data_IF_493844561002
#
_entry.id   IF_493844561002
#
_cell.length_a   1.000
_cell.length_b   1.000
_cell.length_c   1.000
_cell.angle_alpha   90.00
_cell.angle_beta   90.00
_cell.angle_gamma   90.00
#
_symmetry.space_group_name_H-M   'P 1'
#
loop_
_entity.id
_entity.type
_entity.pdbx_description
1 polymer ?
#
# COMPACT_ATOMS: atom_id res chain seq x y z
N UNK A 1 -65.98 26.82 -22.03
CA UNK A 1 -65.33 26.12 -20.91
C UNK A 1 -65.20 27.18 -19.37
N UNK A 2 -66.12 27.12 -18.62
CA UNK A 2 -66.11 27.91 -17.39
C UNK A 2 -64.05 27.76 -16.77
N UNK A 3 -63.40 29.06 -16.46
CA UNK A 3 -62.45 28.96 -15.91
C UNK A 3 -62.22 28.74 -14.94
N UNK A 4 -61.64 27.63 -14.21
CA UNK A 4 -61.54 27.24 -13.17
C UNK A 4 -61.02 27.96 -11.76
N UNK A 5 -60.25 28.82 -12.43
CA UNK A 5 -59.86 30.20 -11.19
C UNK A 5 -60.11 31.62 -11.81
N UNK A 6 -60.07 32.06 -10.93
CA UNK A 6 -60.02 33.71 -11.38
C UNK A 6 -58.74 34.55 -11.77
N UNK A 7 -58.19 34.94 -12.88
CA UNK A 7 -57.25 35.75 -12.96
C UNK A 7 -56.17 36.40 -11.75
N UNK A 8 -56.96 36.74 -11.10
CA UNK A 8 -56.28 37.66 -10.01
C UNK A 8 -55.99 36.67 -9.22
N UNK A 9 -56.48 35.28 -8.50
CA UNK A 9 -56.02 34.39 -7.75
C UNK A 9 -54.83 33.57 -8.51
N UNK A 10 -54.68 33.49 -9.97
CA UNK A 10 -53.47 32.72 -10.59
C UNK A 10 -52.47 33.84 -10.24
N UNK A 11 -52.50 35.38 -10.64
CA UNK A 11 -51.25 36.41 -10.24
C UNK A 11 -50.63 36.35 -8.99
N UNK A 12 -51.34 36.00 -7.87
CA UNK A 12 -51.39 35.76 -6.54
C UNK A 12 -50.54 34.37 -6.19
N UNK A 13 -50.73 33.48 -6.69
CA UNK A 13 -50.49 32.74 -6.50
C UNK A 13 -48.62 32.94 -7.47
N UNK A 14 -48.69 33.36 -9.04
CA UNK A 14 -47.53 33.32 -9.26
C UNK A 14 -46.55 34.25 -8.09
N UNK A 15 -46.94 35.08 -8.10
CA UNK A 15 -46.39 36.07 -6.85
C UNK A 15 -46.00 35.31 -5.84
N UNK A 16 -46.78 34.60 -5.11
CA UNK A 16 -46.21 33.76 -4.03
C UNK A 16 -44.75 32.54 -4.35
N UNK A 17 -45.32 31.70 -5.62
CA UNK A 17 -43.98 31.38 -6.23
C UNK A 17 -42.88 31.64 -6.79
N UNK A 18 -42.52 33.08 -6.93
CA UNK A 18 -41.47 33.97 -7.13
C UNK A 18 -40.78 34.64 -5.76
N UNK A 19 -41.53 34.82 -5.29
CA UNK A 19 -41.29 35.26 -3.56
C UNK A 19 -40.45 34.11 -3.01
N UNK A 20 -41.13 32.63 -3.16
CA UNK A 20 -40.51 31.61 -2.78
C UNK A 20 -39.26 31.32 -3.37
N UNK A 21 -39.00 31.39 -4.40
CA UNK A 21 -37.10 30.96 -5.32
C UNK A 21 -36.98 32.27 -5.18
N UNK A 22 -36.90 33.42 -4.60
CA UNK A 22 -35.92 34.83 -4.50
C UNK A 22 -35.59 33.90 -2.90
N UNK A 23 -36.27 33.65 -2.31
CA UNK A 23 -36.04 33.26 -0.85
C UNK A 23 -35.12 32.11 -0.91
N UNK A 24 -35.24 31.10 -1.37
CA UNK A 24 -33.92 29.58 -1.96
C UNK A 24 -32.99 30.56 -2.42
N UNK A 25 -32.97 31.33 -3.69
CA UNK A 25 -31.78 31.26 -4.26
C UNK A 25 -30.93 32.82 -3.01
N UNK A 26 -31.61 33.43 -2.20
CA UNK A 26 -31.11 34.04 -1.35
C UNK A 26 -30.37 33.19 0.14
N UNK A 27 -31.07 31.93 -0.09
CA UNK A 27 -30.55 30.77 1.24
C UNK A 27 -29.36 30.19 0.40
N UNK A 28 -29.14 29.36 -0.74
CA UNK A 28 -28.44 29.63 -1.32
C UNK A 28 -27.01 30.35 -1.46
N UNK A 29 -26.88 31.76 -1.75
CA UNK A 29 -26.01 32.52 -2.03
C UNK A 29 -25.65 32.70 -0.35
N UNK A 30 -26.02 32.75 0.93
CA UNK A 30 -25.72 32.58 2.09
C UNK A 30 -24.96 31.16 2.59
N UNK A 31 -25.40 30.03 1.76
CA UNK A 31 -24.55 28.93 2.35
C UNK A 31 -23.41 28.85 1.36
N UNK A 32 -23.28 29.45 -0.07
CA UNK A 32 -22.41 29.85 -0.77
C UNK A 32 -21.45 30.52 0.05
N UNK A 33 -21.71 31.91 0.60
CA UNK A 33 -20.70 32.79 0.77
C UNK A 33 -20.43 32.30 2.74
N UNK A 34 -20.89 31.69 3.38
CA UNK A 34 -20.78 30.84 4.43
C UNK A 34 -20.25 29.94 4.30
N UNK A 35 -20.56 28.87 3.98
CA UNK A 35 -19.35 27.93 3.70
C UNK A 35 -18.61 28.57 2.88
N UNK A 36 -17.79 29.04 3.41
CA UNK A 36 -15.84 29.15 3.14
C UNK A 36 -15.63 27.55 2.78
N UNK A 37 -15.17 27.50 1.53
CA UNK A 37 -14.23 26.12 1.75
C UNK A 37 -13.37 25.94 2.46
N UNK A 38 -13.96 25.44 3.63
CA UNK A 38 -12.22 25.17 4.74
C UNK A 38 -12.48 23.83 4.09
N UNK A 39 -11.37 23.89 3.02
CA UNK A 39 -10.02 22.94 3.28
C UNK A 39 -9.67 22.57 4.46
N UNK A 40 -10.39 21.06 4.99
CA UNK A 40 -9.84 20.53 5.87
C UNK A 40 -8.04 20.08 5.51
N UNK A 41 -7.25 21.87 5.29
CA UNK A 41 -6.21 21.44 6.03
C UNK A 41 -6.00 21.06 7.74
N UNK A 42 -5.21 19.96 7.47
CA UNK A 42 -5.37 19.31 8.76
C UNK A 42 -4.66 20.29 9.21
N UNK A 43 -5.26 21.21 10.50
CA UNK A 43 -4.50 21.72 11.40
C UNK A 43 -3.27 21.44 11.45
N UNK A 44 -2.29 22.43 11.03
CA UNK A 44 -0.59 22.42 11.92
C UNK A 44 -0.59 22.41 13.27
N UNK A 45 -0.45 21.38 13.60
CA UNK A 45 -1.23 21.16 14.56
C UNK A 45 0.77 21.74 15.27
N UNK A 46 -0.10 22.73 16.51
CA UNK A 46 0.86 23.88 17.17
C UNK A 46 1.31 22.33 17.66
N UNK A 47 2.54 21.50 17.83
CA UNK A 47 3.53 21.32 18.91
C UNK A 47 3.02 21.62 19.61
N UNK A 48 2.34 20.51 20.60
CA UNK A 48 2.02 20.43 21.79
C UNK A 48 3.97 20.09 22.60
N UNK A 49 3.74 21.51 23.29
CA UNK A 49 5.39 21.75 23.70
C UNK A 49 5.16 19.98 24.44
N UNK A 50 6.40 19.16 24.38
CA UNK A 50 6.83 17.89 25.07
C UNK A 50 7.35 18.53 26.17
N UNK A 51 6.63 17.91 27.15
CA UNK A 51 6.79 18.16 28.68
C UNK A 51 8.22 17.18 29.32
N UNK A 52 8.97 17.19 28.13
CA UNK A 52 9.92 16.33 28.48
C UNK A 52 11.64 17.29 28.71
N UNK A 53 11.76 17.27 29.76
CA UNK A 53 12.95 17.77 30.41
C UNK A 53 13.86 17.18 29.92
N UNK A 54 14.72 17.54 29.48
CA UNK A 54 15.90 16.81 29.27
C UNK A 54 17.32 17.73 29.94
N UNK A 55 17.44 16.80 31.03
CA UNK A 55 18.25 16.82 32.08
C UNK A 55 19.61 16.79 31.63
N UNK A 56 20.13 17.37 31.42
CA UNK A 56 21.94 18.27 30.71
C UNK A 56 22.42 17.38 32.05
N UNK A 57 23.04 15.90 31.49
CA UNK A 57 23.62 15.13 32.61
C UNK A 57 25.48 15.15 32.52
N UNK A 58 26.23 16.74 31.85
CA UNK A 58 27.01 16.62 31.81
C UNK A 58 27.42 18.51 31.65
N UNK A 59 27.99 19.41 32.06
CA UNK A 59 28.86 20.40 31.41
C UNK A 59 30.07 20.16 31.02
N UNK A 60 30.12 20.27 29.40
CA UNK A 60 31.00 20.47 28.64
C UNK A 60 30.89 21.43 27.74
N UNK A 61 31.76 22.89 28.02
CA UNK A 61 32.18 23.57 26.93
C UNK A 61 32.70 22.93 26.06
N UNK A 62 32.06 22.77 24.70
CA UNK A 62 32.74 22.80 23.57
C UNK A 62 32.03 23.34 22.60
N UNK A 63 32.00 24.38 22.34
CA UNK A 63 31.81 25.30 21.28
C UNK A 63 30.95 24.68 19.91
N UNK A 64 29.73 25.08 20.00
CA UNK A 64 29.14 24.90 18.54
C UNK A 64 29.65 25.23 17.17
N UNK A 65 30.22 23.96 16.48
CA UNK A 65 30.84 24.72 15.27
C UNK A 65 29.36 25.46 14.43
N UNK A 66 30.08 26.59 13.94
CA UNK A 66 29.12 27.34 12.93
C UNK A 66 28.93 26.64 11.48
N UNK A 67 27.58 26.38 11.08
CA UNK A 67 27.51 25.83 10.04
C UNK A 67 28.06 26.29 9.11
N UNK A 68 29.17 25.54 8.43
CA UNK A 68 29.14 25.60 7.07
C UNK A 68 28.69 24.76 6.37
N UNK A 69 28.45 26.14 4.82
CA UNK A 69 27.80 26.18 3.81
C UNK A 69 28.53 24.58 3.07
N UNK A 70 27.14 23.68 3.45
CA UNK A 70 27.53 22.08 2.40
C UNK A 70 28.23 22.19 1.24
N UNK A 71 28.89 22.58 0.87
CA UNK A 71 29.09 21.75 -0.57
C UNK A 71 29.15 19.87 -0.47
N UNK A 72 28.07 20.04 -1.71
CA UNK A 72 27.72 18.85 -2.28
C UNK A 72 28.87 17.55 -1.90
N UNK A 73 28.59 16.71 -0.94
CA UNK A 73 29.74 15.32 -0.83
C UNK A 73 28.88 14.74 -1.93
N UNK A 74 29.49 13.36 -1.89
CA UNK A 74 29.68 12.57 -3.02
C UNK A 74 28.78 11.54 -2.79
N UNK A 75 27.71 10.60 -3.44
CA UNK A 75 26.84 9.61 -3.21
C UNK A 75 27.49 9.04 -2.15
N UNK A 76 27.25 8.53 -1.05
CA UNK A 76 27.47 6.98 -0.72
C UNK A 76 26.60 6.03 -0.81
N UNK A 77 27.26 5.23 -1.76
CA UNK A 77 26.37 4.02 -2.30
C UNK A 77 26.31 3.22 -0.94
N UNK A 78 25.63 3.00 -0.23
CA UNK A 78 25.52 2.02 0.69
C UNK A 78 25.15 0.67 0.31
N UNK A 79 25.61 -0.16 0.80
CA UNK A 79 25.13 -1.67 -0.13
C UNK A 79 23.93 -2.42 1.39
N UNK A 80 22.95 -3.18 0.58
CA UNK A 80 21.86 -3.57 1.81
C UNK A 80 22.17 -4.65 2.86
N UNK A 81 23.57 -5.60 2.48
CA UNK A 81 24.04 -6.39 3.42
C UNK A 81 24.60 -5.18 4.98
N UNK A 82 24.60 -4.06 4.80
CA UNK A 82 24.88 -3.18 6.26
C UNK A 82 24.02 -3.25 7.00
N UNK A 83 22.56 -3.49 6.36
CA UNK A 83 21.72 -2.72 6.97
C UNK A 83 21.02 -4.35 7.84
N UNK A 84 21.02 -4.87 9.11
CA UNK A 84 20.45 -6.09 9.50
C UNK A 84 19.13 -5.48 10.73
N UNK A 85 18.24 -5.82 10.47
CA UNK A 85 16.72 -5.82 10.88
C UNK A 85 17.16 -6.48 12.25
N UNK A 86 15.99 -5.64 13.32
CA UNK A 86 16.32 -5.64 15.16
C UNK A 86 15.07 -6.32 15.22
N UNK A 87 13.89 -5.34 14.74
CA UNK A 87 12.97 -5.57 15.67
C UNK A 87 11.58 -4.87 14.46
N UNK A 88 10.76 -5.30 14.64
CA UNK A 88 9.35 -5.03 13.53
C UNK A 88 7.96 -4.44 14.33
N UNK A 89 7.62 -3.45 14.29
CA UNK A 89 6.44 -3.29 14.76
C UNK A 89 5.61 -2.91 13.53
N UNK A 90 4.37 -3.54 13.54
CA UNK A 90 3.46 -3.74 12.72
C UNK A 90 2.32 -3.57 12.49
N UNK A 91 1.72 -2.28 12.62
CA UNK A 91 0.11 -1.91 12.81
C UNK A 91 -0.55 -1.83 11.51
N UNK A 92 -1.95 -1.66 11.23
CA UNK A 92 -2.97 -1.23 10.13
C UNK A 92 -2.53 -0.19 9.41
N UNK A 93 -2.17 0.55 10.15
CA UNK A 93 -1.33 1.80 9.28
C UNK A 93 -0.31 2.25 9.51
N UNK A 94 0.32 1.85 10.45
CA UNK A 94 2.04 1.87 11.02
C UNK A 94 3.32 0.97 10.82
N UNK A 95 4.26 1.21 10.23
CA UNK A 95 5.17 0.25 10.09
C UNK A 95 6.34 0.64 10.31
N UNK A 96 7.28 0.41 11.48
CA UNK A 96 8.15 0.75 12.09
C UNK A 96 9.21 -0.15 12.17
N UNK A 97 10.43 0.31 12.08
CA UNK A 97 11.30 -0.72 12.25
C UNK A 97 12.36 -0.32 12.87
N UNK A 98 13.26 -0.83 13.69
CA UNK A 98 14.82 -1.12 14.10
C UNK A 98 15.65 -1.49 13.22
N UNK A 99 16.31 -0.98 12.81
CA UNK A 99 17.45 -1.68 12.16
C UNK A 99 19.19 -0.98 12.78
N UNK A 100 20.32 -2.28 12.63
CA UNK A 100 21.94 -1.64 12.78
C UNK A 100 21.88 -1.54 11.71
N UNK A 101 22.41 -0.33 11.55
CA UNK A 101 23.20 0.30 10.69
C UNK A 101 24.99 0.85 11.04
N UNK A 102 25.92 0.41 10.71
CA UNK A 102 27.17 0.69 10.80
C UNK A 102 27.45 0.79 12.42
N UNK A 103 26.88 -0.21 12.81
CA UNK A 103 27.13 -0.54 14.84
C UNK A 103 26.05 0.23 15.01
N UNK A 104 25.37 1.23 15.07
CA UNK A 104 24.32 2.38 15.59
C UNK A 104 23.02 1.65 14.99
N UNK A 105 21.78 1.64 16.53
CA UNK A 105 20.82 0.84 15.79
C UNK A 105 19.87 2.53 15.43
N UNK A 106 19.13 2.15 14.68
CA UNK A 106 17.98 3.28 14.00
C UNK A 106 16.74 3.12 14.08
N UNK A 107 15.80 3.43 14.10
CA UNK A 107 14.55 3.30 14.25
C UNK A 107 13.87 4.43 12.83
N UNK A 108 13.20 3.74 11.50
CA UNK A 108 12.56 4.03 10.51
C UNK A 108 11.01 3.51 10.47
N UNK A 109 10.73 4.93 9.99
CA UNK A 109 9.17 4.33 9.62
C UNK A 109 8.91 4.50 8.14
N UNK A 110 7.78 4.08 7.41
CA UNK A 110 7.38 4.27 6.12
C UNK A 110 8.00 5.40 5.24
N UNK A 111 8.97 5.42 4.53
CA UNK A 111 9.44 6.68 3.35
C UNK A 111 10.88 6.95 4.07
N UNK A 112 11.28 6.36 5.48
CA UNK A 112 12.72 6.66 5.69
C UNK A 112 13.77 6.46 4.73
N UNK A 113 14.70 6.79 4.79
CA UNK A 113 15.68 6.92 3.55
C UNK A 113 17.01 6.48 4.42
N UNK A 114 17.79 5.31 4.24
CA UNK A 114 18.76 4.76 4.96
C UNK A 114 20.39 4.87 3.87
N UNK A 115 20.93 5.25 3.53
CA UNK A 115 22.15 4.75 2.74
C UNK A 115 21.71 4.52 1.36
N UNK A 116 20.27 5.61 0.65
CA UNK A 116 19.69 5.26 -0.67
C UNK A 116 19.15 4.40 -0.54
N UNK A 117 18.59 3.71 0.61
CA UNK A 117 17.31 2.72 0.52
C UNK A 117 16.24 3.07 1.48
N UNK A 118 15.46 2.91 0.65
CA UNK A 118 14.16 3.83 1.23
C UNK A 118 12.85 2.40 2.20
N UNK A 119 12.69 2.58 3.11
CA UNK A 119 12.02 2.08 3.76
C UNK A 119 10.74 1.96 3.29
N UNK A 120 10.10 0.59 2.54
CA UNK A 120 8.54 0.69 2.02
C UNK A 120 7.61 0.13 3.12
N UNK A 121 7.67 -0.71 4.02
CA UNK A 121 7.07 -1.73 4.77
C UNK A 121 7.56 -2.60 5.59
N UNK A 122 7.14 -3.28 6.41
CA UNK A 122 7.18 -4.68 7.03
C UNK A 122 6.51 -5.61 6.94
N UNK A 123 6.63 -7.29 7.14
CA UNK A 123 5.74 -8.52 7.00
C UNK A 123 6.17 -8.90 8.21
N UNK A 124 5.40 -9.58 8.70
CA UNK A 124 5.78 -10.53 10.01
C UNK A 124 7.15 -10.32 10.74
N UNK A 125 8.39 -11.06 9.26
CA UNK A 125 9.54 -11.47 9.93
C UNK A 125 10.69 -11.13 8.72
N UNK A 126 10.51 -10.18 7.98
CA UNK A 126 11.27 -8.93 6.84
C UNK A 126 10.86 -7.48 7.24
N UNK A 127 11.41 -6.70 6.28
CA UNK A 127 12.03 -5.41 5.69
C UNK A 127 12.12 -5.35 4.55
N UNK A 128 11.00 -4.53 3.98
CA UNK A 128 11.30 -4.03 2.38
C UNK A 128 11.94 -2.69 2.08
N UNK A 129 12.98 -2.63 1.49
CA UNK A 129 14.06 -1.56 1.01
C UNK A 129 13.58 -1.46 -0.20
N UNK A 130 13.99 -0.23 -0.98
CA UNK A 130 13.69 -0.02 -2.54
C UNK A 130 15.11 0.94 -2.61
N UNK A 131 15.48 1.15 -4.05
CA UNK A 131 16.79 1.78 -4.17
C UNK A 131 16.75 1.36 -5.75
N UNK A 132 16.94 2.47 -6.40
CA UNK A 132 17.29 2.62 -7.91
C UNK A 132 16.22 1.35 -8.16
N UNK A 133 14.91 1.61 -8.14
CA UNK A 133 14.11 0.97 -8.81
C UNK A 133 14.08 -0.91 -8.49
N UNK A 134 15.48 -1.49 -7.31
CA UNK A 134 15.08 -2.53 -6.98
C UNK A 134 15.21 -2.53 -6.03
N UNK A 135 14.03 -3.47 -5.06
CA UNK A 135 13.72 -3.85 -4.21
C UNK A 135 14.38 -5.24 -3.18
N UNK A 136 14.86 -5.16 -2.12
CA UNK A 136 15.32 -5.92 -1.07
C UNK A 136 14.78 -6.16 0.32
N UNK A 137 15.14 -7.22 0.17
CA UNK A 137 14.12 -7.92 1.55
C UNK A 137 15.41 -8.26 2.31
N UNK A 138 15.10 -7.99 3.34
CA UNK A 138 15.85 -8.29 5.05
C UNK A 138 15.16 -8.70 6.11
N UNK A 139 15.95 -9.89 6.19
CA UNK A 139 15.18 -10.66 7.27
C UNK A 139 15.56 -10.03 8.92
N UNK A 140 14.39 -10.07 9.72
CA UNK A 140 14.80 -10.32 11.15
C UNK A 140 15.40 -11.03 11.40
N UNK A 141 16.06 -10.34 12.71
CA UNK A 141 17.41 -11.39 13.11
C UNK A 141 16.65 -12.09 14.53
N UNK A 142 16.24 -13.44 14.11
CA UNK A 142 15.80 -13.80 15.57
C UNK A 142 17.40 -14.24 16.47
N UNK A 143 16.73 -13.91 17.51
CA UNK A 143 17.97 -14.31 18.25
C UNK A 143 17.86 -15.90 18.88
N UNK A 144 18.92 -16.83 18.58
CA UNK A 144 19.31 -18.18 17.92
C UNK A 144 19.45 -19.01 16.93
N UNK A 145 19.32 -18.10 15.83
CA UNK A 145 20.16 -18.17 14.61
C UNK A 145 21.64 -17.75 13.95
N UNK A 146 22.73 -17.96 14.52
CA UNK A 146 23.69 -17.26 14.26
C UNK A 146 23.56 -16.46 12.53
N UNK A 147 24.30 -15.45 12.52
CA UNK A 147 24.42 -14.62 11.59
C UNK A 147 25.22 -15.25 10.32
N UNK A 148 24.02 -15.72 9.06
CA UNK A 148 24.71 -16.47 8.04
C UNK A 148 24.80 -15.26 7.07
N UNK A 149 26.29 -15.35 7.17
CA UNK A 149 27.31 -14.72 5.72
C UNK A 149 26.55 -14.96 4.57
N UNK A 150 26.44 -13.98 3.88
CA UNK A 150 26.19 -14.04 2.20
C UNK A 150 27.32 -15.03 1.47
N UNK A 151 27.45 -15.98 1.71
CA UNK A 151 28.40 -16.79 1.10
C UNK A 151 27.98 -17.24 -0.80
N UNK A 152 28.37 -16.68 -1.62
CA UNK A 152 28.41 -17.43 -2.78
C UNK A 152 28.92 -18.48 -2.82
N UNK A 153 28.24 -19.66 -2.71
CA UNK A 153 28.52 -20.93 -3.51
C UNK A 153 27.50 -21.67 -4.04
N UNK A 154 27.45 -22.01 -5.33
CA UNK A 154 26.49 -22.87 -5.97
C UNK A 154 26.55 -24.09 -5.47
N UNK A 155 25.01 -24.24 -4.90
CA UNK A 155 24.77 -25.18 -4.30
C UNK A 155 24.47 -26.10 -4.87
N UNK A 156 25.15 -27.49 -5.15
CA UNK A 156 24.81 -28.65 -5.80
C UNK A 156 23.37 -29.61 -4.51
N UNK A 157 22.38 -29.85 -5.13
CA UNK A 157 20.85 -29.81 -5.28
C UNK A 157 20.96 -30.82 -3.92
N UNK A 158 20.62 -30.99 -3.10
CA UNK A 158 20.00 -32.09 -2.49
C UNK A 158 18.65 -32.33 -2.12
N UNK A 159 17.45 -33.02 -3.46
CA UNK A 159 16.57 -33.35 -3.68
C UNK A 159 16.31 -34.14 -1.93
N UNK A 160 15.55 -33.48 -0.90
CA UNK A 160 14.67 -33.71 -0.02
C UNK A 160 13.63 -32.92 -0.11
N UNK A 161 12.76 -33.95 -0.70
CA UNK A 161 11.39 -33.16 -1.44
C UNK A 161 10.22 -33.23 -0.07
N UNK A 162 9.77 -31.62 0.64
CA UNK A 162 8.63 -31.76 1.45
C UNK A 162 7.60 -32.14 0.93
N UNK A 163 7.27 -32.90 1.66
CA UNK A 163 6.05 -33.83 1.31
C UNK A 163 5.02 -32.66 0.51
N UNK A 164 4.54 -33.35 -0.28
CA UNK A 164 3.55 -32.14 -1.45
C UNK A 164 2.25 -32.81 -0.02
N UNK A 165 1.50 -32.03 0.53
CA UNK A 165 0.37 -31.90 0.79
C UNK A 165 -0.30 -31.31 -1.17
N UNK A 166 -1.49 -31.72 -1.59
CA UNK A 166 -2.10 -31.98 -2.68
C UNK A 166 -1.65 -30.05 -2.29
N UNK A 167 -1.71 -29.09 -3.50
CA UNK A 167 -1.29 -27.75 -3.45
C UNK A 167 -3.36 -27.57 -4.33
N UNK A 168 -3.85 -26.87 -3.46
CA UNK A 168 -5.06 -26.49 -3.86
C UNK A 168 -5.22 -26.36 -5.56
N UNK A 169 -6.47 -26.55 -5.86
CA UNK A 169 -6.82 -26.55 -7.44
C UNK A 169 -7.74 -24.98 -7.70
N UNK A 170 -7.25 -24.50 -9.17
CA UNK A 170 -8.42 -23.88 -8.98
C UNK A 170 -9.12 -23.95 -10.73
N UNK A 171 -10.29 -24.93 -10.42
CA UNK A 171 -11.68 -25.21 -11.14
C UNK A 171 -12.49 -24.19 -11.79
N UNK A 172 -12.49 -24.73 -12.61
CA UNK A 172 -13.89 -24.09 -13.57
C UNK A 172 -15.42 -24.94 -13.54
N UNK A 173 -16.07 -24.41 -12.35
CA UNK A 173 -17.43 -25.22 -12.22
C UNK A 173 -18.62 -24.35 -13.03
N UNK A 174 -19.11 -24.37 -13.72
CA UNK A 174 -20.40 -23.82 -14.15
C UNK A 174 -20.35 -22.22 -14.34
N UNK A 175 -19.17 -22.46 -15.02
CA UNK A 175 -18.18 -20.64 -15.45
C UNK A 175 -18.54 -19.89 -14.47
N UNK A 176 -18.18 -20.07 -13.27
CA UNK A 176 -18.01 -19.64 -12.21
C UNK A 176 -16.22 -20.34 -11.78
N UNK A 177 -15.50 -19.38 -11.36
CA UNK A 177 -13.63 -20.01 -10.89
C UNK A 177 -14.06 -19.78 -9.47
N UNK A 178 -13.63 -21.45 -8.99
CA UNK A 178 -13.22 -21.57 -7.82
C UNK A 178 -12.01 -21.79 -7.25
N UNK A 179 -11.73 -21.51 -6.45
CA UNK A 179 -10.33 -21.40 -5.58
C UNK A 179 -10.50 -22.12 -4.43
N UNK A 180 -9.15 -23.12 -4.48
CA UNK A 180 -9.11 -23.93 -3.17
C UNK A 180 -8.36 -23.04 -1.97
N UNK A 181 -8.89 -22.48 -0.59
CA UNK A 181 -8.43 -22.15 0.30
C UNK A 181 -6.96 -22.41 0.30
N UNK A 182 -6.69 -23.47 0.45
CA UNK A 182 -5.48 -24.28 0.67
C UNK A 182 -4.58 -23.79 -0.11
N UNK A 183 -4.91 -23.59 -1.62
CA UNK A 183 -3.89 -22.42 -2.46
C UNK A 183 -3.71 -21.34 -2.08
N UNK A 184 -4.55 -20.61 -1.51
CA UNK A 184 -4.23 -19.14 -0.99
C UNK A 184 -3.41 -19.19 -0.17
N UNK A 185 -3.58 -20.00 1.15
CA UNK A 185 -2.96 -20.07 1.94
C UNK A 185 -1.53 -20.12 2.08
N UNK A 186 -1.17 -21.46 1.12
CA UNK A 186 0.54 -21.53 0.34
C UNK A 186 0.70 -20.12 -0.18
N UNK A 187 0.40 -19.39 -0.83
CA UNK A 187 1.43 -18.30 -1.53
C UNK A 187 0.96 -17.25 -0.41
N UNK A 188 -0.09 -16.93 0.46
CA UNK A 188 -0.21 -15.73 1.53
C UNK A 188 1.17 -15.81 2.66
N UNK A 189 1.61 -17.53 2.41
CA UNK A 189 2.51 -18.42 3.43
C UNK A 189 4.13 -18.19 2.74
N UNK A 190 4.29 -18.62 1.60
CA UNK A 190 4.79 -18.64 0.72
C UNK A 190 5.22 -17.39 -0.61
N UNK A 191 5.15 -16.56 -0.36
CA UNK A 191 5.46 -15.28 -1.22
C UNK A 191 6.65 -15.17 -2.25
N UNK A 192 7.84 -16.32 -2.25
CA UNK A 192 8.30 -16.41 -3.42
C UNK A 192 7.80 -17.50 -4.01
N UNK A 193 7.15 -18.00 -4.06
CA UNK A 193 6.31 -18.47 -5.13
C UNK A 193 5.14 -17.52 -6.17
N UNK A 194 4.58 -16.71 -5.48
CA UNK A 194 3.89 -15.68 -6.34
C UNK A 194 4.67 -15.27 -7.30
N UNK A 195 6.45 -14.66 -6.77
CA UNK A 195 6.96 -14.21 -7.90
C UNK A 195 7.47 -15.09 -8.90
N UNK A 196 7.70 -16.71 -8.05
CA UNK A 196 8.37 -17.70 -9.47
C UNK A 196 6.87 -17.94 -10.47
N UNK A 197 5.50 -17.43 -10.12
CA UNK A 197 4.83 -17.52 -10.99
C UNK A 197 3.85 -17.09 -11.72
N UNK A 198 4.56 -15.12 -11.08
CA UNK A 198 3.64 -14.10 -11.94
C UNK A 198 4.58 -12.68 -11.79
N UNK A 199 4.94 -11.99 -12.71
CA UNK A 199 5.89 -11.11 -12.43
C UNK A 199 4.97 -9.47 -12.54
N UNK A 200 5.40 -9.06 -11.53
CA UNK A 200 4.70 -8.24 -11.26
C UNK A 200 5.29 -6.40 -11.43
N UNK A 201 5.11 -5.30 -11.18
CA UNK A 201 5.19 -4.31 -11.86
C UNK A 201 4.34 -3.08 -11.38
N UNK A 202 4.81 -2.17 -10.55
CA UNK A 202 4.57 -0.70 -10.01
C UNK A 202 4.16 -0.18 -12.02
N UNK A 203 2.88 0.24 -11.35
CA UNK A 203 2.08 1.75 -12.74
C UNK A 203 2.00 2.55 -11.90
N UNK A 204 2.86 3.67 -12.52
CA UNK A 204 2.54 5.29 -11.45
C UNK A 204 2.55 6.30 -12.94
N UNK A 205 1.55 6.88 -12.02
CA UNK A 205 1.04 8.12 -12.76
C UNK A 205 1.88 8.86 -12.18
N UNK A 206 2.79 9.87 -13.10
CA UNK A 206 3.82 10.69 -12.15
C UNK A 206 4.55 10.25 -10.80
N UNK A 207 4.20 11.10 -10.05
CA UNK A 207 4.75 10.66 -8.53
C UNK A 207 3.99 9.42 -7.87
N UNK A 208 2.47 9.36 -7.90
CA UNK A 208 1.52 8.31 -7.58
C UNK A 208 1.61 7.10 -8.17
N UNK A 209 1.79 5.52 -7.37
CA UNK A 209 1.15 4.55 -7.57
C UNK A 209 -0.08 4.30 -8.09
N UNK A 210 -0.68 4.08 -9.08
CA UNK A 210 -2.14 4.02 -9.55
C UNK A 210 -2.60 2.43 -9.90
N UNK A 211 -1.88 1.58 -9.88
CA UNK A 211 -1.79 0.23 -9.85
C UNK A 211 -0.32 -0.82 -10.00
N UNK A 212 -0.80 -1.97 -10.19
CA UNK A 212 0.51 -2.84 -10.47
C UNK A 212 0.04 -3.75 -12.28
N UNK A 213 1.11 -3.54 -12.79
CA UNK A 213 0.82 -4.10 -14.30
C UNK A 213 1.69 -5.72 -13.63
N UNK A 214 0.95 -6.59 -14.78
CA UNK A 214 1.25 -8.08 -14.67
C UNK A 214 2.29 -7.92 -16.14
N UNK A 215 3.63 -8.53 -16.23
CA UNK A 215 4.88 -8.42 -17.41
C UNK A 215 4.63 -9.98 -17.52
N UNK A 216 4.94 -10.91 -16.62
CA UNK A 216 4.61 -12.02 -16.80
C UNK A 216 3.65 -13.03 -16.13
N UNK A 217 3.41 -14.01 -16.59
CA UNK A 217 2.82 -15.17 -16.03
C UNK A 217 3.16 -16.78 -16.56
N UNK A 218 3.47 -17.52 -15.83
CA UNK A 218 4.54 -18.95 -16.07
C UNK A 218 2.77 -19.52 -16.58
N UNK A 219 2.99 -20.41 -17.91
CA UNK A 219 1.84 -21.06 -18.45
C UNK A 219 1.45 -22.35 -17.46
N UNK A 220 -0.02 -22.87 -16.82
CA UNK A 220 0.00 -23.72 -15.95
C UNK A 220 -0.03 -23.25 -14.47
N UNK A 221 0.03 -22.11 -14.48
CA UNK A 221 0.40 -21.59 -13.12
C UNK A 221 -1.61 -21.04 -12.36
N UNK A 222 -1.50 -20.95 -11.13
CA UNK A 222 -3.25 -21.11 -10.57
C UNK A 222 -3.33 -19.40 -11.09
N UNK A 223 -2.55 -18.27 -11.34
CA UNK A 223 -2.45 -17.10 -12.02
C UNK A 223 -3.22 -17.19 -13.27
N UNK A 224 -2.52 -17.99 -14.29
CA UNK A 224 -2.69 -18.42 -15.43
C UNK A 224 -4.47 -18.79 -15.42
N UNK A 225 -4.89 -19.73 -14.27
CA UNK A 225 -6.19 -20.45 -14.72
C UNK A 225 -7.10 -19.47 -14.01
N UNK A 226 -6.93 -18.40 -13.01
CA UNK A 226 -7.60 -17.18 -12.49
C UNK A 226 -7.83 -16.69 -13.70
N UNK A 227 -7.30 -16.59 -15.05
CA UNK A 227 -7.40 -15.61 -16.05
C UNK A 227 -6.96 -14.29 -16.43
N UNK A 228 -5.72 -14.03 -15.24
CA UNK A 228 -5.34 -12.99 -15.31
C UNK A 228 -4.05 -13.06 -16.65
N UNK A 229 -3.60 -12.26 -17.41
CA UNK A 229 -3.19 -12.21 -18.47
C UNK A 229 -1.78 -11.11 -18.28
N UNK A 230 -0.47 -11.38 -19.18
CA UNK A 230 0.33 -10.82 -19.66
C UNK A 230 -0.32 -8.82 -19.84
N UNK A 231 0.40 -8.12 -19.25
CA UNK A 231 -0.02 -6.73 -19.60
C UNK A 231 -1.57 -6.18 -18.82
N UNK A 232 -2.44 -7.18 -18.32
CA UNK A 232 -3.15 -6.87 -17.56
C UNK A 232 -2.89 -5.42 -15.94
N UNK A 233 -3.12 -4.56 -16.11
CA UNK A 233 -3.05 -3.92 -14.98
C UNK A 233 -3.97 -4.11 -13.98
N UNK A 234 -3.54 -4.45 -12.64
CA UNK A 234 -4.36 -5.08 -11.36
C UNK A 234 -4.72 -3.02 -10.85
N UNK A 235 -5.96 -3.05 -10.56
CA UNK A 235 -6.50 -1.87 -10.30
C UNK A 235 -7.18 -1.60 -8.17
N UNK A 236 -7.52 -2.95 -8.09
CA UNK A 236 -8.04 -3.13 -7.07
C UNK A 236 -8.39 -4.51 -6.66
N UNK A 237 -8.09 -5.31 -5.23
CA UNK A 237 -8.60 -6.56 -5.35
C UNK A 237 -9.65 -6.17 -3.98
N UNK A 238 -10.87 -6.95 -4.05
CA UNK A 238 -11.67 -6.53 -2.67
C UNK A 238 -12.37 -5.73 -2.71
N UNK A 239 -12.43 -4.66 -3.32
CA UNK A 239 -12.47 -3.03 -3.18
C UNK A 239 -11.27 -2.57 -2.65
N UNK A 240 -10.47 -3.29 -2.41
CA UNK A 240 -8.77 -2.34 -1.95
C UNK A 240 -8.39 -1.64 -2.89
N UNK A 241 -8.22 -0.39 -3.58
CA UNK A 241 -7.18 -0.08 -4.50
C UNK A 241 -5.97 -0.02 -4.40
N UNK A 242 -5.09 -0.82 -5.28
CA UNK A 242 -3.44 -1.01 -5.25
C UNK A 242 -2.66 0.16 -6.08
N UNK A 243 -3.04 1.36 -4.79
CA UNK A 243 -2.11 2.59 -4.94
C UNK A 243 -0.98 2.59 -3.87
N UNK A 244 -1.02 1.17 -2.68
CA UNK A 244 0.41 1.38 -2.30
C UNK A 244 0.93 0.06 -2.13
N UNK A 245 1.75 -0.34 -1.99
CA UNK A 245 2.51 -1.97 -1.27
C UNK A 245 1.84 -2.20 -0.26
N UNK A 246 1.00 -1.61 0.82
CA UNK A 246 0.27 -1.83 1.88
C UNK A 246 -0.97 -2.31 1.87
N UNK A 247 -1.50 -1.64 1.04
CA UNK A 247 -2.69 -1.82 -0.04
C UNK A 247 -2.88 -3.70 -0.52
N UNK A 248 -1.30 -4.20 -0.83
CA UNK A 248 -1.58 -5.17 -1.49
C UNK A 248 -1.17 -5.96 -0.14
N UNK A 249 -0.22 -5.45 0.68
CA UNK A 249 -0.28 -6.32 2.44
C UNK A 249 -1.34 -6.99 3.25
N UNK A 250 -2.30 -5.80 3.27
CA UNK A 250 -3.70 -5.65 4.08
C UNK A 250 -4.36 -6.97 3.19
N UNK A 251 -4.85 -6.85 1.78
CA UNK A 251 -5.18 -7.75 1.18
C UNK A 251 -4.89 -9.23 1.33
N UNK A 252 -3.87 -9.58 1.83
CA UNK A 252 -3.20 -11.08 2.05
C UNK A 252 -3.63 -10.95 3.23
N UNK A 253 -3.95 -10.10 4.32
CA UNK A 253 -4.21 -10.46 5.52
C UNK A 253 -5.71 -11.17 5.26
N UNK A 254 -6.31 -10.15 4.84
CA UNK A 254 -7.58 -10.59 4.62
C UNK A 254 -8.45 -11.78 3.89
N UNK A 255 -7.38 -12.15 2.87
CA UNK A 255 -7.93 -13.14 2.10
C UNK A 255 -7.81 -14.39 2.77
N UNK A 256 -7.44 -14.48 3.95
CA UNK A 256 -7.64 -15.87 4.79
C UNK A 256 -8.98 -16.36 5.81
N UNK A 257 -9.77 -14.83 5.54
CA UNK A 257 -10.97 -15.18 5.97
C UNK A 257 -12.04 -14.60 5.21
N UNK A 258 -11.55 -14.64 4.07
CA UNK A 258 -12.94 -14.23 2.45
C UNK A 258 -12.90 -15.46 1.96
N UNK A 259 -14.31 -15.63 1.46
CA UNK A 259 -15.36 -16.35 0.84
C UNK A 259 -15.60 -16.16 -0.35
N UNK A 260 -14.71 -15.15 -1.11
CA UNK A 260 -15.18 -14.12 -2.54
C UNK A 260 -13.49 -13.39 -2.58
N UNK A 261 -13.03 -13.42 -3.63
CA UNK A 261 -12.20 -12.65 -4.04
C UNK A 261 -12.36 -11.96 -5.26
N UNK A 262 -12.76 -10.58 -5.25
CA UNK A 262 -12.67 -9.88 -6.82
C UNK A 262 -11.68 -8.58 -7.14
N UNK A 263 -11.16 -8.81 -8.55
CA UNK A 263 -10.31 -8.38 -8.83
C UNK A 263 -10.62 -7.30 -10.36
N UNK A 264 -10.48 -6.01 -9.90
CA UNK A 264 -10.84 -5.09 -10.75
C UNK A 264 -9.53 -4.90 -12.08
N UNK A 265 -9.47 -4.97 -12.64
CA UNK A 265 -8.34 -5.12 -13.88
C UNK A 265 -8.38 -4.00 -15.23
N UNK A 266 -7.53 -3.66 -15.77
CA UNK A 266 -7.53 -2.92 -16.62
C UNK A 266 -6.60 -4.14 -18.08
N UNK A 267 -7.79 -4.46 -18.71
CA UNK A 267 -7.02 -4.78 -19.84
C UNK A 267 -7.23 -4.56 -21.58
N UNK A 268 -6.56 -4.40 -22.02
CA UNK A 268 -6.46 -3.88 -23.52
C UNK A 268 -7.33 -2.31 -23.15
N UNK A 269 -7.05 -1.60 -22.63
CA UNK A 269 -7.76 -0.12 -22.02
C UNK A 269 -9.16 -0.13 -21.46
N UNK A 270 -9.88 -1.13 -21.27
CA UNK A 270 -10.77 -1.37 -21.07
C UNK A 270 -10.74 -2.28 -19.09
N UNK A 271 -11.92 -1.50 -18.76
CA UNK A 271 -11.20 -1.91 -17.29
C UNK A 271 -13.04 -3.28 -17.01
N UNK A 272 -12.23 -4.35 -16.42
CA UNK A 272 -13.21 -5.28 -16.12
C UNK A 272 -13.23 -6.12 -14.96
N UNK A 273 -14.16 -6.80 -14.47
CA UNK A 273 -14.26 -7.66 -13.10
C UNK A 273 -14.10 -9.22 -12.71
N UNK A 274 -13.04 -9.50 -12.40
CA UNK A 274 -13.04 -10.76 -12.53
C UNK A 274 -13.44 -11.16 -11.20
N UNK A 275 -14.52 -12.11 -10.81
CA UNK A 275 -15.07 -12.99 -9.41
C UNK A 275 -14.24 -14.07 -9.35
N UNK A 276 -14.16 -14.34 -8.33
CA UNK A 276 -13.77 -16.03 -7.86
C UNK A 276 -14.46 -16.03 -6.31
N UNK A 277 -14.90 -17.76 -6.24
CA UNK A 277 -15.52 -18.30 -5.15
C UNK A 277 -13.87 -18.98 -4.23
N UNK A 278 -14.37 -18.87 -3.00
CA UNK A 278 -13.27 -19.36 -2.36
C UNK A 278 -13.97 -20.36 -1.55
N UNK A 279 -13.28 -21.67 -1.59
CA UNK A 279 -13.79 -23.16 -1.10
C UNK A 279 -12.92 -23.52 -0.16
#
# INVERSE_FOLDING_TARGET
>A
MKNLFKPEMIKMAMSMLVLLLVIKLSWFVVQVLFLSVVDIDQAKDQSTKALYYRAKLTPSDVAVPVKKTVKVAPKIQGRIKEITLLAIYNDEDISIITILYKKSSKVLGIGDVISGFVFEGAGNDFAMFSKANKNYKVMLVKKGKSLSTVSNEALKIPSTSPSKKPLGEVVNEGGTKIIDRSLLEHYATNMDDIYKNIGITELKDGKKLSGFKINFIRKDSPFAKLGIRRNDTIKSINGQKMTSYNAGFAVYKDIKSADNLTLVIIRNNEEMELEYEIN
#
